data_IF_082445614439
#
_entry.id   IF_082445614439
#
_cell.length_a   1.000
_cell.length_b   1.000
_cell.length_c   1.000
_cell.angle_alpha   90.00
_cell.angle_beta   90.00
_cell.angle_gamma   90.00
#
_symmetry.space_group_name_H-M   'P 1'
#
loop_
_entity.id
_entity.type
_entity.pdbx_description
1 polymer ?
#
# COMPACT_ATOMS: atom_id res chain seq x y z
N UNK A 1 43.98 -28.44 40.44
CA UNK A 1 44.60 -27.81 39.23
C UNK A 1 45.43 -28.63 38.57
N UNK A 2 45.83 -27.98 37.41
CA UNK A 2 45.05 -27.22 35.94
C UNK A 2 45.16 -27.98 35.08
N UNK A 3 44.55 -27.36 33.75
CA UNK A 3 45.13 -26.59 32.05
C UNK A 3 44.62 -27.80 31.57
N UNK A 4 44.48 -27.73 30.18
CA UNK A 4 44.41 -26.76 29.35
C UNK A 4 43.32 -26.69 28.08
N UNK A 5 42.70 -25.82 27.33
CA UNK A 5 42.13 -25.89 26.32
C UNK A 5 42.51 -26.25 24.67
N UNK A 6 41.74 -26.98 24.24
CA UNK A 6 42.13 -26.16 22.75
C UNK A 6 40.07 -26.09 21.80
N UNK A 7 40.46 -25.17 21.36
CA UNK A 7 39.33 -24.70 20.72
C UNK A 7 39.66 -25.00 19.13
N UNK A 8 38.64 -25.67 18.79
CA UNK A 8 38.31 -26.15 17.15
C UNK A 8 36.64 -25.23 16.54
N UNK A 9 36.86 -24.13 16.36
CA UNK A 9 35.64 -23.57 15.73
C UNK A 9 35.29 -24.38 14.35
N UNK A 10 34.20 -25.16 14.29
CA UNK A 10 33.75 -25.77 13.09
C UNK A 10 33.11 -24.45 12.21
N UNK A 11 33.34 -24.04 11.10
CA UNK A 11 33.41 -23.44 10.46
C UNK A 11 31.48 -23.70 9.31
N UNK A 12 30.31 -22.93 9.87
CA UNK A 12 29.11 -23.33 9.52
C UNK A 12 28.72 -22.38 8.04
N UNK A 13 28.78 -22.92 6.78
CA UNK A 13 28.88 -21.70 5.86
C UNK A 13 27.39 -20.83 5.73
N UNK A 14 27.34 -20.01 6.23
CA UNK A 14 26.18 -18.67 5.84
C UNK A 14 25.93 -18.89 4.58
N UNK A 15 24.73 -19.93 4.28
CA UNK A 15 24.33 -19.47 2.59
C UNK A 15 22.97 -18.52 3.25
N UNK A 16 22.66 -17.22 2.67
CA UNK A 16 21.85 -16.57 1.95
C UNK A 16 22.25 -14.97 1.89
N UNK A 17 22.50 -14.50 0.73
CA UNK A 17 22.77 -12.75 0.77
C UNK A 17 21.32 -12.54 0.70
N UNK A 18 20.74 -11.73 1.41
CA UNK A 18 19.21 -10.60 1.15
C UNK A 18 20.40 -9.24 1.40
N UNK A 19 20.78 -9.05 -0.20
CA UNK A 19 21.01 -7.86 -0.50
C UNK A 19 20.61 -6.90 -0.66
N UNK A 20 19.63 -7.02 1.40
CA UNK A 20 18.38 -5.39 1.24
C UNK A 20 19.52 -3.93 1.34
N UNK A 21 19.79 -3.35 0.23
CA UNK A 21 20.30 -2.32 -0.03
C UNK A 21 19.30 -1.37 0.82
N UNK A 22 20.31 -1.37 2.06
CA UNK A 22 20.01 0.00 2.98
C UNK A 22 20.44 0.80 2.57
N UNK A 23 19.46 2.13 1.94
CA UNK A 23 19.81 3.24 1.30
C UNK A 23 20.25 3.87 2.80
N UNK A 24 21.41 3.80 3.33
CA UNK A 24 22.10 4.68 4.61
C UNK A 24 22.38 6.33 3.71
N UNK A 25 21.17 6.99 4.09
CA UNK A 25 20.96 8.32 3.98
C UNK A 25 22.04 8.37 5.28
N UNK A 26 23.25 9.31 4.22
CA UNK A 26 24.38 9.85 5.01
C UNK A 26 23.78 11.24 5.76
N UNK A 27 24.38 11.18 7.31
CA UNK A 27 24.14 12.17 7.65
C UNK A 27 24.05 13.67 7.27
N UNK A 28 24.92 14.01 6.03
CA UNK A 28 25.04 14.98 5.18
C UNK A 28 23.24 15.52 4.36
N UNK A 29 22.54 14.45 4.42
CA UNK A 29 21.13 14.69 3.33
C UNK A 29 20.14 15.21 3.91
N UNK A 30 20.38 15.30 5.65
CA UNK A 30 18.91 15.77 6.42
C UNK A 30 18.45 16.64 6.35
N UNK A 31 17.99 17.29 6.49
CA UNK A 31 17.15 18.56 6.30
C UNK A 31 18.17 19.32 7.97
N UNK A 32 18.26 20.23 8.34
CA UNK A 32 18.48 21.07 9.97
C UNK A 32 17.27 21.13 10.67
N UNK A 33 17.30 20.19 11.62
CA UNK A 33 16.04 19.62 12.14
C UNK A 33 16.09 20.31 13.56
N UNK A 34 15.00 21.12 14.07
CA UNK A 34 15.32 20.78 15.94
C UNK A 34 13.97 20.27 16.28
N UNK A 35 14.55 19.11 16.98
CA UNK A 35 13.27 18.64 17.79
C UNK A 35 12.64 19.41 18.29
N UNK A 36 11.06 19.05 18.61
CA UNK A 36 10.19 20.27 19.41
C UNK A 36 10.15 19.35 21.09
N UNK A 37 10.44 20.12 21.78
CA UNK A 37 10.77 20.21 23.21
C UNK A 37 9.65 19.73 23.87
N UNK A 38 8.80 18.90 24.75
CA UNK A 38 8.14 19.04 25.50
C UNK A 38 8.48 18.65 27.15
N UNK A 39 8.98 19.77 27.91
CA UNK A 39 8.99 19.52 29.35
C UNK A 39 8.51 18.66 30.24
N UNK A 40 9.13 17.99 30.90
CA UNK A 40 8.47 16.51 32.02
C UNK A 40 8.03 17.55 32.66
N UNK A 41 6.30 17.03 33.32
CA UNK A 41 5.86 17.45 33.84
C UNK A 41 4.42 18.43 33.44
N UNK A 42 4.85 18.67 32.58
CA UNK A 42 4.33 20.02 31.19
C UNK A 42 3.29 19.20 30.32
N UNK A 43 3.08 17.91 30.23
CA UNK A 43 2.19 17.25 29.70
C UNK A 43 1.18 15.90 30.59
N UNK A 44 0.35 15.58 30.51
CA UNK A 44 -0.38 14.60 30.90
C UNK A 44 -0.62 13.11 30.01
N UNK A 45 -0.46 12.56 30.23
CA UNK A 45 -1.01 11.19 29.60
C UNK A 45 -2.17 10.21 29.51
N UNK A 46 -2.93 10.43 28.15
CA UNK A 46 -4.19 10.19 27.58
C UNK A 46 -4.02 8.63 26.91
N UNK A 47 -4.88 7.84 27.30
CA UNK A 47 -5.12 6.20 26.43
C UNK A 47 -6.01 7.21 25.45
N UNK A 48 -5.86 6.76 24.19
CA UNK A 48 -7.11 7.04 23.23
C UNK A 48 -7.77 5.69 22.47
N UNK A 49 -8.89 5.62 22.72
CA UNK A 49 -9.60 4.07 22.10
C UNK A 49 -10.23 4.68 20.92
N UNK A 50 -10.01 3.57 19.65
CA UNK A 50 -10.63 4.18 18.63
C UNK A 50 -12.28 3.57 18.74
N UNK A 51 -12.73 4.68 17.97
CA UNK A 51 -14.08 4.72 17.58
C UNK A 51 -14.88 3.41 17.34
N UNK A 52 -14.10 2.77 16.63
CA UNK A 52 -15.07 0.98 16.19
C UNK A 52 -14.69 0.07 17.20
N UNK A 53 -13.59 0.54 18.43
CA UNK A 53 -13.67 -0.82 19.50
C UNK A 53 -14.43 -0.33 20.37
N UNK A 54 -15.99 -1.49 20.49
CA UNK A 54 -16.82 -1.46 20.95
C UNK A 54 -17.02 -2.95 21.84
N UNK A 55 -17.94 -2.83 22.87
CA UNK A 55 -18.34 -4.11 23.21
C UNK A 55 -19.85 -4.71 22.58
N UNK A 56 -20.14 -3.98 21.97
CA UNK A 56 -21.56 -4.04 21.45
C UNK A 56 -21.82 -3.01 20.47
N UNK A 57 -22.18 -3.67 19.17
CA UNK A 57 -22.69 -2.04 18.31
C UNK A 57 -23.26 -1.43 18.75
N UNK A 58 -24.17 -1.45 19.82
CA UNK A 58 -24.77 -0.56 20.97
C UNK A 58 -23.90 0.43 21.99
N UNK A 59 -22.88 -0.06 22.58
CA UNK A 59 -22.25 0.49 24.26
C UNK A 59 -21.45 0.78 23.25
N UNK A 60 -21.19 1.80 22.32
CA UNK A 60 -20.00 2.44 21.81
C UNK A 60 -19.04 3.05 22.95
N UNK A 61 -19.30 3.55 24.17
CA UNK A 61 -18.70 4.24 25.19
C UNK A 61 -17.93 3.57 26.63
N UNK A 62 -18.45 2.01 26.55
CA UNK A 62 -18.68 1.30 27.41
C UNK A 62 -16.89 1.16 27.91
N UNK A 63 -15.66 1.24 26.87
CA UNK A 63 -14.59 1.07 27.04
C UNK A 63 -13.90 2.27 28.00
N UNK A 64 -14.68 3.22 27.30
CA UNK A 64 -14.05 4.98 27.83
C UNK A 64 -14.43 4.74 29.52
N UNK A 65 -15.90 4.63 29.55
CA UNK A 65 -16.52 4.73 30.92
C UNK A 65 -15.84 3.91 32.17
N UNK A 66 -16.14 2.78 31.64
CA UNK A 66 -15.11 1.65 32.70
C UNK A 66 -13.32 2.27 32.67
N UNK A 67 -13.03 2.67 31.75
CA UNK A 67 -11.59 3.09 32.37
C UNK A 67 -11.65 4.71 32.88
N UNK A 68 -12.40 5.11 32.71
CA UNK A 68 -12.66 6.83 33.44
C UNK A 68 -13.42 6.54 34.89
N UNK A 69 -13.76 5.26 34.74
CA UNK A 69 -14.12 4.66 36.43
C UNK A 69 -13.23 4.49 37.32
N UNK A 70 -12.03 4.18 36.35
CA UNK A 70 -10.73 3.71 37.18
C UNK A 70 -10.08 4.49 37.14
N UNK A 71 -10.02 5.88 37.22
CA UNK A 71 -9.01 7.18 37.12
C UNK A 71 -8.39 7.31 35.81
N UNK A 72 -7.97 6.66 34.94
CA UNK A 72 -7.79 6.56 33.82
C UNK A 72 -8.24 7.91 32.75
N UNK A 73 -7.27 8.73 32.06
CA UNK A 73 -7.56 9.85 31.78
C UNK A 73 -8.10 9.33 30.21
N UNK A 74 -8.69 9.30 29.37
CA UNK A 74 -9.72 8.95 28.24
C UNK A 74 -9.39 9.90 27.03
N UNK A 75 -9.18 9.31 25.92
CA UNK A 75 -10.16 9.89 24.37
C UNK A 75 -10.35 8.83 23.58
N UNK A 76 -11.64 9.14 23.17
CA UNK A 76 -12.15 8.54 22.29
C UNK A 76 -12.47 9.45 20.78
N UNK A 77 -11.53 8.71 19.61
CA UNK A 77 -11.53 9.44 18.47
C UNK A 77 -11.29 8.13 17.43
N UNK A 78 -11.57 8.81 16.33
CA UNK A 78 -10.98 7.81 15.01
C UNK A 78 -9.38 7.42 14.88
N UNK A 79 -8.81 6.53 14.94
CA UNK A 79 -7.16 5.91 14.87
C UNK A 79 -7.46 5.05 13.55
N UNK A 80 -6.43 5.72 12.64
CA UNK A 80 -6.18 5.15 11.63
C UNK A 80 -5.52 3.96 11.57
N UNK A 81 -4.58 3.82 12.55
CA UNK A 81 -4.08 2.27 13.02
C UNK A 81 -3.87 1.68 14.21
N UNK A 82 -4.33 0.71 14.93
CA UNK A 82 -4.68 0.11 16.45
C UNK A 82 -5.64 0.60 16.53
N UNK A 83 -5.71 -0.12 17.88
CA UNK A 83 -7.48 -0.21 18.56
C UNK A 83 -7.18 0.89 20.01
N UNK A 84 -5.93 1.07 20.29
CA UNK A 84 -5.48 1.49 21.68
C UNK A 84 -3.95 2.56 21.30
N UNK A 85 -3.60 3.42 21.32
CA UNK A 85 -2.65 4.40 21.71
C UNK A 85 -2.79 5.05 22.89
N UNK A 86 -1.27 5.65 23.06
CA UNK A 86 -1.11 6.70 24.63
C UNK A 86 -0.89 7.80 23.48
N UNK A 87 -1.22 8.91 24.18
CA UNK A 87 -0.36 10.47 23.47
C UNK A 87 -0.12 11.23 24.91
N UNK A 88 0.45 12.00 24.82
CA UNK A 88 1.04 12.76 25.28
C UNK A 88 0.71 14.15 25.14
N UNK A 89 -0.34 14.97 25.86
CA UNK A 89 -1.39 15.91 25.68
C UNK A 89 -0.72 16.96 26.52
N UNK A 90 -0.07 18.47 26.11
CA UNK A 90 0.38 19.34 26.76
C UNK A 90 -0.66 20.21 28.08
N UNK A 91 -0.59 20.49 28.78
CA UNK A 91 -1.24 21.00 29.94
C UNK A 91 -1.46 22.48 29.34
N UNK A 92 -2.71 23.17 29.55
CA UNK A 92 -3.11 24.65 28.96
C UNK A 92 -2.30 25.73 29.49
N UNK A 93 -1.74 26.34 28.81
CA UNK A 93 -0.50 27.11 28.80
C UNK A 93 1.29 27.07 28.97
N UNK A 94 1.08 25.81 28.97
CA UNK A 94 2.81 25.80 28.19
C UNK A 94 3.47 25.24 26.79
N UNK A 95 2.56 25.36 26.09
CA UNK A 95 2.96 25.13 24.68
C UNK A 95 1.97 26.55 24.03
N UNK A 96 2.65 26.68 23.52
CA UNK A 96 2.23 28.29 22.30
C UNK A 96 1.83 27.52 21.23
N UNK A 97 1.80 26.19 20.56
CA UNK A 97 1.06 25.47 19.77
C UNK A 97 0.98 24.25 20.25
N UNK A 98 0.03 24.15 21.28
CA UNK A 98 0.34 22.57 21.84
C UNK A 98 -0.07 21.36 21.06
N UNK A 99 0.84 21.23 20.01
CA UNK A 99 0.14 19.50 19.51
C UNK A 99 0.49 18.16 20.36
N UNK A 100 -0.35 17.48 20.52
CA UNK A 100 -0.13 16.03 21.25
C UNK A 100 1.11 15.03 20.45
N UNK A 101 1.41 14.50 21.40
CA UNK A 101 1.96 13.57 20.70
C UNK A 101 2.27 12.40 20.99
N UNK A 102 2.39 10.84 19.89
CA UNK A 102 2.20 9.85 19.97
C UNK A 102 3.14 9.30 20.86
N UNK A 103 2.67 8.54 22.36
CA UNK A 103 3.59 7.62 22.44
C UNK A 103 4.06 6.53 21.56
N UNK A 104 5.07 5.63 22.31
CA UNK A 104 5.67 4.33 21.47
C UNK A 104 4.76 3.36 21.73
N UNK A 105 3.56 3.72 21.95
CA UNK A 105 2.88 1.49 22.42
C UNK A 105 1.50 2.07 21.68
N UNK A 106 1.45 0.87 20.85
CA UNK A 106 0.10 0.59 20.48
C UNK A 106 -0.77 -0.72 20.40
N UNK A 107 -1.52 -1.09 20.82
CA UNK A 107 -2.45 -2.25 20.73
C UNK A 107 -3.72 -2.41 19.58
N UNK A 108 -3.39 -3.29 19.18
CA UNK A 108 -4.30 -4.58 18.06
C UNK A 108 -4.87 -5.50 19.00
N UNK A 109 -6.67 -4.55 18.95
CA UNK A 109 -7.04 -5.83 20.33
C UNK A 109 -8.06 -6.94 18.90
N UNK A 110 -8.02 -7.97 19.22
CA UNK A 110 -8.39 -9.43 18.52
C UNK A 110 -9.46 -10.33 19.34
N UNK A 111 -10.44 -10.41 18.73
CA UNK A 111 -11.29 -11.20 19.76
C UNK A 111 -11.25 -12.95 18.67
N UNK A 112 -11.09 -13.85 19.77
CA UNK A 112 -10.65 -15.27 19.18
C UNK A 112 -11.50 -15.85 17.93
N UNK A 113 -12.91 -14.93 17.74
CA UNK A 113 -13.53 -15.08 17.05
C UNK A 113 -13.48 -14.09 15.55
N UNK A 114 -13.07 -12.56 15.65
CA UNK A 114 -12.72 -12.11 14.67
C UNK A 114 -11.42 -12.32 14.23
N UNK A 115 -10.66 -12.80 15.19
CA UNK A 115 -8.87 -13.50 14.44
C UNK A 115 -9.52 -15.13 13.63
N UNK A 116 -9.87 -15.56 13.85
CA UNK A 116 -10.47 -16.83 13.06
C UNK A 116 -11.12 -16.24 11.66
N UNK A 117 -12.12 -15.38 12.00
CA UNK A 117 -12.80 -14.64 10.99
C UNK A 117 -11.55 -14.02 9.58
N UNK A 118 -10.71 -13.04 10.80
CA UNK A 118 -9.56 -12.21 9.49
C UNK A 118 -8.50 -13.19 9.24
N UNK A 119 -8.08 -14.32 9.52
CA UNK A 119 -6.74 -15.86 8.83
C UNK A 119 -7.83 -15.97 7.78
N UNK A 120 -9.46 -16.32 7.62
CA UNK A 120 -10.07 -16.08 6.68
C UNK A 120 -10.50 -15.55 5.40
N UNK A 121 -10.61 -14.56 6.14
CA UNK A 121 -10.31 -13.13 4.80
C UNK A 121 -8.96 -12.50 4.66
N UNK A 122 -8.29 -12.01 3.57
CA UNK A 122 -7.21 -10.96 3.36
C UNK A 122 -7.03 -10.11 4.28
N UNK A 123 -7.52 -9.84 5.26
CA UNK A 123 -7.77 -8.52 6.35
C UNK A 123 -6.69 -9.01 7.18
N UNK A 124 -6.51 -10.26 7.78
CA UNK A 124 -5.23 -10.21 8.60
C UNK A 124 -3.94 -9.81 8.26
N UNK A 125 -3.40 -10.08 6.83
CA UNK A 125 -2.11 -9.61 6.15
C UNK A 125 -2.08 -8.23 6.01
N UNK A 126 -3.15 -7.46 5.83
CA UNK A 126 -3.41 -6.00 5.62
C UNK A 126 -3.52 -5.29 6.75
N UNK A 127 -3.99 -6.15 7.69
CA UNK A 127 -4.29 -5.09 9.32
C UNK A 127 -2.43 -5.17 9.64
N UNK A 128 -1.68 -6.31 9.71
CA UNK A 128 -0.29 -6.75 9.94
C UNK A 128 0.58 -5.53 9.80
N UNK A 129 0.48 -5.35 8.27
CA UNK A 129 1.07 -5.01 7.46
C UNK A 129 1.15 -3.10 7.68
N UNK A 130 0.06 -2.80 7.96
CA UNK A 130 -0.04 -1.28 8.75
C UNK A 130 0.23 -1.79 10.10
N UNK A 131 0.27 -2.45 10.96
CA UNK A 131 0.86 -2.05 11.99
C UNK A 131 1.92 -1.94 11.86
N UNK A 132 2.75 -3.22 11.19
CA UNK A 132 4.07 -3.11 10.92
C UNK A 132 5.08 -1.72 11.10
N UNK A 133 4.19 -1.17 9.63
CA UNK A 133 4.70 0.08 9.49
C UNK A 133 3.94 1.38 9.76
N UNK A 134 3.05 1.12 10.44
CA UNK A 134 2.36 2.68 11.66
C UNK A 134 3.86 3.78 11.84
N UNK A 135 4.60 3.17 12.18
CA UNK A 135 5.94 4.02 12.81
C UNK A 135 6.09 4.02 14.12
N UNK A 136 5.34 3.17 15.46
CA UNK A 136 5.16 2.97 16.54
C UNK A 136 6.25 1.88 16.96
N UNK A 137 7.71 1.57 17.59
CA UNK A 137 7.79 0.88 18.04
C UNK A 137 7.35 -0.27 19.03
N UNK A 138 6.67 0.11 20.12
CA UNK A 138 6.08 -1.14 20.77
C UNK A 138 4.80 -1.39 20.42
N UNK A 139 4.50 -2.41 19.45
CA UNK A 139 3.52 -3.28 19.11
C UNK A 139 2.89 -4.62 19.67
N UNK A 140 1.61 -4.06 20.54
CA UNK A 140 1.18 -5.21 21.42
C UNK A 140 0.00 -5.65 20.39
N UNK A 141 -0.20 -6.90 20.09
CA UNK A 141 -0.96 -7.81 20.10
C UNK A 141 -2.09 -8.26 20.99
N UNK A 142 -3.21 -7.88 21.32
CA UNK A 142 -3.99 -8.85 22.24
C UNK A 142 -5.33 -9.22 21.89
N UNK A 143 -4.80 -10.91 21.91
CA UNK A 143 -5.90 -11.79 21.61
C UNK A 143 -6.88 -11.97 22.99
N UNK A 144 -8.00 -11.75 22.74
CA UNK A 144 -9.26 -11.80 24.21
C UNK A 144 -10.10 -13.19 23.81
N UNK A 145 -10.26 -13.99 24.63
CA UNK A 145 -10.93 -15.22 24.66
C UNK A 145 -12.50 -15.12 24.71
N UNK A 146 -13.18 -15.12 23.16
CA UNK A 146 -14.83 -15.58 23.44
C UNK A 146 -15.07 -16.57 24.23
N UNK A 147 -16.47 -16.36 25.28
CA UNK A 147 -16.95 -17.66 25.68
C UNK A 147 -17.29 -18.68 24.69
N UNK A 148 -17.75 -18.57 23.82
CA UNK A 148 -18.45 -18.78 22.64
C UNK A 148 -17.42 -20.13 21.76
N UNK A 149 -16.96 -20.71 22.62
CA UNK A 149 -15.68 -21.64 22.36
C UNK A 149 -16.08 -23.27 22.82
N UNK A 150 -17.20 -23.64 22.26
CA UNK A 150 -17.61 -24.86 22.25
C UNK A 150 -17.75 -25.85 20.48
N UNK A 151 -17.89 -24.97 19.55
CA UNK A 151 -18.01 -25.63 18.13
C UNK A 151 -16.91 -25.34 17.28
N UNK A 152 -16.17 -24.55 17.66
CA UNK A 152 -14.53 -23.94 16.43
C UNK A 152 -13.28 -24.39 17.16
N UNK A 153 -13.77 -25.36 17.43
CA UNK A 153 -11.79 -25.76 18.59
C UNK A 153 -11.26 -26.78 18.03
N UNK A 154 -11.28 -27.72 17.20
CA UNK A 154 -10.25 -28.34 16.67
C UNK A 154 -8.93 -28.02 15.35
N UNK A 155 -9.94 -27.51 13.94
CA UNK A 155 -8.79 -26.90 12.94
C UNK A 155 -8.46 -25.50 13.50
N UNK A 156 -9.37 -25.03 14.19
CA UNK A 156 -8.85 -23.02 14.15
C UNK A 156 -7.75 -23.34 15.03
N UNK A 157 -7.92 -23.78 16.49
CA UNK A 157 -7.26 -23.50 17.57
C UNK A 157 -5.31 -23.72 16.87
N UNK A 158 -5.36 -24.35 16.21
CA UNK A 158 -4.03 -25.23 15.86
C UNK A 158 -3.04 -23.53 14.38
N UNK A 159 -4.66 -23.29 14.05
CA UNK A 159 -4.46 -22.10 12.79
C UNK A 159 -4.09 -20.59 14.06
N UNK A 160 -5.37 -20.41 14.71
CA UNK A 160 -4.77 -19.52 15.90
C UNK A 160 -3.75 -19.57 16.46
N UNK A 161 -2.88 -20.35 16.59
CA UNK A 161 -1.51 -20.68 17.69
C UNK A 161 -0.41 -20.36 16.77
N UNK A 162 -0.31 -20.74 15.19
CA UNK A 162 0.35 -20.88 14.06
C UNK A 162 0.52 -18.96 14.01
N UNK A 163 -0.81 -18.44 14.07
CA UNK A 163 -1.18 -17.25 13.39
C UNK A 163 0.07 -16.24 14.99
N UNK A 164 -0.39 -16.84 16.03
CA UNK A 164 -0.05 -15.96 17.09
C UNK A 164 1.67 -16.28 17.29
N UNK A 165 2.08 -17.25 16.78
CA UNK A 165 3.77 -17.59 17.22
C UNK A 165 4.10 -16.58 15.71
N UNK A 166 3.85 -16.54 14.53
CA UNK A 166 3.84 -15.85 13.90
C UNK A 166 4.10 -14.58 13.99
N UNK A 167 3.03 -14.08 14.52
CA UNK A 167 3.22 -12.21 15.18
C UNK A 167 4.39 -12.24 16.13
N UNK A 168 4.38 -13.23 16.98
CA UNK A 168 5.50 -12.99 17.93
C UNK A 168 6.72 -13.22 17.18
N UNK A 169 7.27 -14.32 16.69
CA UNK A 169 8.28 -14.57 16.46
C UNK A 169 9.30 -14.32 15.00
N UNK A 170 8.14 -14.37 13.91
CA UNK A 170 8.66 -13.29 12.73
C UNK A 170 8.22 -12.01 13.15
N UNK A 171 7.13 -11.28 13.40
CA UNK A 171 7.14 -9.22 13.42
C UNK A 171 7.79 -9.40 14.46
N UNK A 172 7.76 -9.63 15.61
CA UNK A 172 8.18 -9.30 16.94
C UNK A 172 7.43 -8.62 17.68
N UNK A 173 6.05 -8.49 17.56
CA UNK A 173 5.24 -8.20 18.28
C UNK A 173 4.94 -8.73 19.47
N UNK A 174 4.72 -8.01 20.31
CA UNK A 174 4.29 -8.14 22.17
C UNK A 174 2.86 -9.27 21.97
N UNK A 175 2.77 -10.37 22.82
CA UNK A 175 1.58 -10.82 22.54
C UNK A 175 1.12 -11.08 23.88
N UNK A 176 0.02 -10.35 23.41
CA UNK A 176 -1.07 -10.30 24.93
C UNK A 176 -2.09 -10.85 25.42
N UNK A 177 -2.69 -12.06 25.84
CA UNK A 177 -3.69 -12.84 26.31
C UNK A 177 -4.39 -12.29 27.10
N UNK A 178 -6.01 -12.27 27.00
CA UNK A 178 -6.93 -12.11 28.16
C UNK A 178 -8.02 -13.14 28.17
N UNK A 179 -8.56 -13.42 29.45
CA UNK A 179 -9.18 -14.29 29.41
C UNK A 179 -11.03 -13.42 29.13
N UNK A 180 -11.27 -12.18 29.04
CA UNK A 180 -12.35 -11.15 29.14
C UNK A 180 -12.19 -10.63 28.62
N UNK A 181 -12.97 -9.51 28.06
CA UNK A 181 -12.72 -7.78 28.46
C UNK A 181 -13.13 -7.47 30.03
N UNK A 182 -12.93 -8.09 30.69
CA UNK A 182 -12.19 -7.28 32.39
C UNK A 182 -11.18 -7.29 32.28
N UNK A 183 -10.58 -8.54 32.00
CA UNK A 183 -9.13 -8.29 32.24
C UNK A 183 -8.19 -7.62 31.16
N UNK A 184 -9.09 -7.99 29.93
CA UNK A 184 -8.37 -6.13 28.58
C UNK A 184 -8.31 -4.90 29.30
N UNK A 185 -9.65 -4.76 30.17
CA UNK A 185 -9.34 -3.18 30.94
C UNK A 185 -8.54 -3.23 32.26
N UNK A 186 -8.58 -4.47 32.60
CA UNK A 186 -7.35 -3.91 33.88
C UNK A 186 -6.16 -4.11 33.05
N UNK A 187 -5.81 -4.51 32.02
CA UNK A 187 -4.91 -4.68 31.32
C UNK A 187 -4.15 -3.27 30.64
N UNK A 188 -5.29 -2.20 30.38
CA UNK A 188 -5.18 -0.94 29.75
C UNK A 188 -5.06 0.23 30.81
N UNK A 189 -5.35 -0.65 31.85
CA UNK A 189 -5.48 0.47 33.11
C UNK A 189 -4.20 0.46 33.68
N UNK A 190 -3.71 -0.75 33.74
CA UNK A 190 -2.07 -0.79 34.04
C UNK A 190 -0.87 -0.67 33.13
N UNK A 191 -1.04 -0.87 32.05
CA UNK A 191 -0.36 -0.33 31.03
C UNK A 191 -0.48 1.34 30.95
N UNK A 192 -1.58 2.05 30.80
CA UNK A 192 -2.02 3.13 31.11
C UNK A 192 -1.00 3.90 32.53
N UNK A 193 -1.01 3.34 33.93
CA UNK A 193 -0.84 4.00 34.65
C UNK A 193 1.22 3.86 34.91
N UNK A 194 1.77 2.62 34.28
CA UNK A 194 2.95 2.27 33.83
C UNK A 194 3.73 4.20 33.07
N UNK A 195 2.89 3.66 31.58
CA UNK A 195 3.63 5.08 31.04
C UNK A 195 3.31 6.51 31.45
N UNK A 196 2.31 6.36 32.01
CA UNK A 196 2.18 7.82 33.04
C UNK A 196 3.20 8.14 33.73
N UNK A 197 3.74 7.20 34.79
CA UNK A 197 5.02 6.98 35.30
C UNK A 197 6.53 7.36 34.75
N UNK A 198 6.62 6.15 33.47
CA UNK A 198 7.30 6.26 33.01
C UNK A 198 7.93 7.51 31.98
N UNK A 199 6.78 8.20 31.12
CA UNK A 199 6.86 9.44 31.14
C UNK A 199 6.63 10.87 31.71
N UNK A 200 6.29 10.65 32.56
CA UNK A 200 6.16 12.45 33.58
C UNK A 200 7.72 12.94 34.23
N UNK A 201 8.09 12.04 34.22
CA UNK A 201 9.50 12.43 34.52
C UNK A 201 10.50 12.77 33.83
N UNK A 202 10.32 12.64 32.62
CA UNK A 202 11.14 12.97 31.58
C UNK A 202 10.56 13.73 30.17
N UNK A 203 11.93 14.84 29.83
CA UNK A 203 11.50 15.22 28.51
C UNK A 203 11.30 14.76 27.25
N UNK A 204 9.96 15.05 26.40
CA UNK A 204 9.50 14.34 25.63
C UNK A 204 10.12 15.10 24.11
N UNK A 205 10.45 14.73 23.19
CA UNK A 205 11.04 15.77 22.02
C UNK A 205 10.01 15.03 20.67
N UNK A 206 9.44 15.66 19.82
CA UNK A 206 8.67 15.50 18.82
C UNK A 206 9.75 16.06 17.94
N UNK A 207 9.70 15.16 16.37
CA UNK A 207 10.11 15.51 14.99
C UNK A 207 8.86 16.62 14.80
N UNK A 208 9.54 17.16 13.80
CA UNK A 208 8.59 18.51 13.26
C UNK A 208 7.80 18.30 12.39
N UNK A 209 6.45 18.09 11.82
CA UNK A 209 5.60 17.89 10.91
C UNK A 209 6.43 18.12 9.38
N UNK A 210 7.22 19.35 8.83
CA UNK A 210 7.68 19.41 7.69
C UNK A 210 8.29 18.94 7.09
N UNK A 211 9.02 17.58 7.97
CA UNK A 211 10.47 17.40 7.53
C UNK A 211 9.96 15.98 7.59
N UNK A 212 8.58 15.50 7.69
CA UNK A 212 8.29 13.57 7.64
C UNK A 212 7.43 13.11 6.55
N UNK A 213 8.61 12.01 5.57
CA UNK A 213 7.95 11.45 4.88
C UNK A 213 7.15 10.52 5.05
N UNK A 214 6.46 9.96 4.32
CA UNK A 214 5.79 8.49 4.30
C UNK A 214 6.44 7.47 3.96
N UNK A 215 7.48 7.42 2.76
CA UNK A 215 8.30 6.76 2.28
C UNK A 215 9.64 6.23 3.17
N UNK A 216 10.21 7.65 3.70
CA UNK A 216 11.65 6.99 4.54
C UNK A 216 11.45 7.57 6.06
N UNK A 217 10.31 8.09 6.57
CA UNK A 217 9.72 7.45 7.88
C UNK A 217 10.56 7.00 8.84
N UNK A 218 10.57 5.58 8.94
CA UNK A 218 11.45 4.72 9.92
C UNK A 218 13.24 5.56 9.58
N UNK A 219 13.70 5.84 8.58
CA UNK A 219 15.13 5.60 8.07
C UNK A 219 15.23 7.37 8.83
N UNK A 220 14.29 8.27 8.26
CA UNK A 220 14.77 9.72 8.75
C UNK A 220 14.74 9.72 10.70
N UNK A 221 13.58 8.88 11.06
CA UNK A 221 13.59 9.08 12.98
C UNK A 221 14.84 8.53 13.26
N UNK A 222 15.59 7.01 12.49
CA UNK A 222 16.54 6.22 13.17
C UNK A 222 17.92 7.31 13.42
N UNK A 223 17.51 8.25 12.26
CA UNK A 223 19.03 8.87 11.83
C UNK A 223 18.96 10.43 12.26
N UNK A 224 17.83 11.03 13.03
CA UNK A 224 17.74 12.10 13.66
C UNK A 224 18.04 11.55 15.32
N UNK A 225 17.63 10.44 15.71
CA UNK A 225 17.20 10.12 16.77
C UNK A 225 19.36 9.73 17.23
N UNK A 226 19.97 9.16 16.11
CA UNK A 226 21.48 9.09 16.47
C UNK A 226 21.98 10.87 16.27
N UNK A 227 21.59 11.23 16.04
CA UNK A 227 21.64 12.94 15.51
C UNK A 227 22.20 13.57 16.93
N UNK A 228 20.53 13.58 17.43
CA UNK A 228 20.62 14.52 18.83
C UNK A 228 20.21 13.78 19.46
N UNK A 229 20.82 12.46 19.80
CA UNK A 229 20.73 11.51 21.16
C UNK A 229 19.85 11.29 22.23
N UNK A 230 18.93 11.58 21.52
CA UNK A 230 17.38 11.65 22.28
C UNK A 230 16.46 10.19 21.54
N UNK A 231 15.48 10.05 22.28
CA UNK A 231 14.18 9.00 21.56
C UNK A 231 13.32 10.34 20.89
N UNK A 232 12.79 10.22 19.74
CA UNK A 232 12.06 11.25 18.63
C UNK A 232 10.02 10.28 19.22
N UNK A 233 9.40 11.14 19.09
CA UNK A 233 8.00 10.73 18.92
C UNK A 233 7.34 11.56 18.15
N UNK A 234 6.32 11.55 17.36
CA UNK A 234 5.23 11.51 16.00
C UNK A 234 4.57 12.55 16.81
N UNK A 235 3.85 13.72 16.13
CA UNK A 235 2.87 14.55 16.89
C UNK A 235 1.78 13.80 16.10
N UNK A 236 0.96 13.68 16.88
CA UNK A 236 -0.27 12.78 16.42
C UNK A 236 -1.04 12.99 14.99
N UNK A 237 -1.17 14.62 14.85
CA UNK A 237 -1.75 14.48 13.49
C UNK A 237 -1.21 14.24 12.32
N UNK A 238 0.11 14.21 12.70
CA UNK A 238 1.25 13.64 11.63
C UNK A 238 0.68 12.48 11.67
N UNK A 239 1.03 11.48 12.47
CA UNK A 239 0.67 9.53 12.54
C UNK A 239 -0.82 9.44 12.20
N UNK A 240 -1.62 10.08 12.48
CA UNK A 240 -2.82 10.14 11.36
C UNK A 240 -2.49 10.47 10.16
N UNK A 241 -2.07 11.15 9.61
CA UNK A 241 -1.76 11.43 8.20
C UNK A 241 -1.19 10.13 7.34
N UNK A 242 0.30 9.93 8.15
CA UNK A 242 1.28 9.35 7.88
C UNK A 242 0.79 7.37 7.25
N UNK A 243 -0.42 7.69 8.01
CA UNK A 243 -1.47 6.33 8.16
C UNK A 243 -2.44 5.92 7.95
N UNK A 244 -2.75 6.81 7.16
CA UNK A 244 -3.96 7.61 6.50
C UNK A 244 -4.22 6.53 5.36
N UNK A 245 -5.20 5.86 5.17
CA UNK A 245 -5.18 5.01 3.43
C UNK A 245 -5.99 5.73 2.58
N UNK A 246 -4.70 6.65 2.58
CA UNK A 246 -4.62 7.49 0.72
C UNK A 246 -3.62 6.54 0.29
N UNK A 247 -4.26 5.56 -0.59
CA UNK A 247 -3.46 4.65 -1.34
C UNK A 247 -2.76 5.91 -2.48
N UNK A 248 -1.44 5.65 -2.01
CA UNK A 248 -0.74 6.83 -2.74
C UNK A 248 -0.19 6.08 -3.95
N UNK A 249 -0.69 5.19 -4.80
CA UNK A 249 -0.09 4.28 -5.12
C UNK A 249 0.55 4.79 -6.35
N UNK A 250 2.51 4.10 -6.69
CA UNK A 250 3.14 4.92 -7.45
C UNK A 250 2.36 3.90 -8.64
N UNK A 251 2.49 4.00 -9.59
CA UNK A 251 2.40 3.95 -11.10
C UNK A 251 2.39 2.33 -11.20
N UNK A 252 3.88 2.07 -11.46
CA UNK A 252 4.55 0.63 -10.91
C UNK A 252 3.59 -0.35 -9.83
N UNK A 253 3.39 0.43 -8.83
CA UNK A 253 2.51 -0.41 -8.06
C UNK A 253 1.57 -0.82 -8.99
N UNK A 254 0.21 0.38 -8.89
CA UNK A 254 -0.89 -0.05 -9.81
C UNK A 254 -0.35 -0.96 -11.07
N UNK A 255 0.44 -0.62 -11.91
CA UNK A 255 0.98 -1.61 -12.73
C UNK A 255 1.35 -2.83 -12.48
N UNK A 256 2.24 -3.20 -11.48
CA UNK A 256 2.44 -4.81 -10.93
C UNK A 256 1.39 -5.45 -10.39
N UNK A 257 -0.21 -4.83 -9.89
CA UNK A 257 -1.50 -4.99 -9.40
C UNK A 257 -2.25 -5.30 -11.31
N UNK A 258 -2.00 -4.95 -11.76
CA UNK A 258 -2.71 -4.91 -13.49
C UNK A 258 -2.32 -6.13 -13.73
N UNK A 259 -0.96 -6.31 -13.51
CA UNK A 259 -0.48 -7.91 -14.17
C UNK A 259 -0.89 -9.16 -13.40
N UNK A 260 -0.82 -8.87 -12.12
CA UNK A 260 -1.37 -9.86 -11.10
C UNK A 260 -3.09 -10.42 -11.23
N UNK A 261 -3.85 -9.56 -12.21
CA UNK A 261 -5.04 -9.76 -12.37
C UNK A 261 -4.71 -10.73 -13.75
N UNK A 262 -3.96 -11.25 -14.39
CA UNK A 262 -4.01 -11.92 -15.61
C UNK A 262 -3.50 -13.71 -14.59
N UNK A 263 -4.29 -14.85 -14.65
CA UNK A 263 -4.37 -15.63 -13.75
C UNK A 263 -3.48 -16.79 -14.04
N UNK A 264 -2.18 -16.73 -13.15
CA UNK A 264 -1.15 -17.49 -13.51
C UNK A 264 -0.10 -16.86 -13.34
N UNK A 265 -0.13 -15.46 -13.25
CA UNK A 265 1.09 -13.96 -12.65
C UNK A 265 1.28 -14.10 -11.20
N UNK A 266 2.02 -14.59 -10.87
CA UNK A 266 2.39 -14.84 -9.47
C UNK A 266 2.67 -13.07 -9.07
N UNK A 267 2.88 -12.74 -7.71
CA UNK A 267 3.59 -11.47 -7.41
C UNK A 267 5.07 -11.61 -7.87
N UNK A 268 6.26 -12.46 -7.22
CA UNK A 268 7.03 -12.52 -8.07
C UNK A 268 7.46 -12.18 -9.65
N UNK A 269 7.27 -12.59 -10.34
CA UNK A 269 6.51 -12.76 -11.82
C UNK A 269 5.99 -11.61 -12.55
N UNK A 270 5.02 -10.40 -11.51
CA UNK A 270 4.61 -9.39 -11.81
C UNK A 270 5.63 -8.22 -11.19
N UNK A 271 6.40 -8.36 -10.25
CA UNK A 271 7.20 -7.03 -10.19
C UNK A 271 8.62 -7.87 -10.55
N UNK A 272 8.83 -8.75 -11.00
CA UNK A 272 9.90 -8.94 -12.32
C UNK A 272 9.57 -8.60 -13.43
N UNK A 273 8.38 -8.68 -13.93
CA UNK A 273 8.08 -7.70 -15.30
C UNK A 273 8.08 -6.38 -14.69
N UNK A 274 7.63 -5.92 -13.96
CA UNK A 274 7.41 -4.24 -13.48
C UNK A 274 8.44 -3.53 -13.45
N UNK A 275 9.66 -4.73 -13.35
CA UNK A 275 10.98 -3.91 -12.82
C UNK A 275 11.54 -3.92 -14.27
N UNK A 276 11.40 -4.26 -15.27
CA UNK A 276 11.81 -4.68 -16.77
C UNK A 276 11.33 -3.34 -17.52
N UNK A 277 9.59 -3.73 -17.22
CA UNK A 277 8.82 -2.34 -17.58
C UNK A 277 7.87 -1.91 -16.46
N UNK A 278 8.44 -0.66 -16.21
CA UNK A 278 7.76 -0.19 -14.79
C UNK A 278 6.14 0.31 -15.03
N UNK A 279 6.14 0.59 -16.63
CA UNK A 279 4.60 0.92 -16.79
C UNK A 279 4.05 0.02 -18.02
N UNK A 280 2.71 0.15 -17.77
CA UNK A 280 2.07 -0.60 -19.35
C UNK A 280 2.23 0.08 -20.70
N UNK A 281 2.94 1.50 -20.54
CA UNK A 281 2.93 1.48 -21.79
C UNK A 281 4.32 1.51 -22.03
N UNK A 282 4.95 1.41 -21.28
CA UNK A 282 6.55 0.51 -21.42
C UNK A 282 6.24 -0.22 -22.06
N UNK A 283 5.75 -1.38 -21.69
CA UNK A 283 5.54 -2.83 -22.10
C UNK A 283 4.95 -2.69 -23.48
N UNK A 284 3.79 -1.99 -24.29
CA UNK A 284 3.06 -1.69 -25.26
C UNK A 284 4.55 -0.90 -26.13
N UNK A 285 5.24 -0.12 -25.69
CA UNK A 285 5.85 0.40 -26.75
C UNK A 285 7.39 -0.61 -26.86
N UNK A 286 7.71 -1.82 -26.02
CA UNK A 286 8.60 -2.37 -26.19
C UNK A 286 7.96 -3.60 -27.79
N UNK A 287 5.95 -4.28 -26.98
CA UNK A 287 5.54 -5.03 -27.58
C UNK A 287 5.62 -4.78 -29.73
N UNK A 288 5.32 -2.96 -29.72
CA UNK A 288 5.16 -2.39 -30.23
C UNK A 288 6.36 -2.50 -31.61
N UNK A 289 7.72 -2.14 -31.39
CA UNK A 289 9.19 -2.67 -31.77
C UNK A 289 9.56 -4.37 -32.31
N UNK A 290 8.50 -5.09 -31.82
CA UNK A 290 8.23 -6.58 -32.25
C UNK A 290 7.44 -6.46 -33.64
N UNK A 291 8.07 -7.90 -34.80
CA UNK A 291 8.09 -7.74 -36.11
C UNK A 291 6.35 -8.76 -36.57
N UNK A 292 6.81 -9.56 -35.13
CA UNK A 292 5.83 -10.85 -35.26
C UNK A 292 5.01 -11.29 -33.44
N UNK A 293 4.60 -11.74 -33.72
CA UNK A 293 4.03 -12.24 -32.32
C UNK A 293 4.75 -13.39 -31.23
N UNK A 294 5.21 -14.12 -32.43
CA UNK A 294 6.49 -14.92 -31.62
C UNK A 294 7.57 -13.93 -30.47
N UNK A 295 7.64 -13.10 -31.47
CA UNK A 295 9.14 -12.18 -30.85
C UNK A 295 8.34 -11.16 -29.56
N UNK A 296 7.31 -11.09 -29.60
CA UNK A 296 6.55 -10.26 -28.54
C UNK A 296 6.68 -11.39 -27.59
N UNK A 297 6.12 -12.85 -27.69
CA UNK A 297 6.04 -13.78 -26.66
C UNK A 297 7.95 -13.78 -26.21
N UNK A 298 8.59 -13.64 -26.76
CA UNK A 298 10.22 -13.92 -26.66
C UNK A 298 10.62 -12.46 -25.99
N UNK A 299 10.06 -11.37 -26.14
CA UNK A 299 10.23 -10.05 -25.00
C UNK A 299 9.96 -10.29 -23.84
N UNK A 300 8.29 -11.12 -23.70
CA UNK A 300 7.61 -11.27 -22.55
C UNK A 300 8.20 -11.64 -21.55
N UNK A 301 9.04 -13.50 -22.30
CA UNK A 301 9.38 -14.35 -21.48
C UNK A 301 10.92 -13.51 -20.83
N UNK A 302 11.61 -12.67 -21.68
CA UNK A 302 12.66 -11.74 -21.45
C UNK A 302 13.01 -11.10 -20.06
N UNK A 303 11.59 -10.53 -20.43
CA UNK A 303 10.72 -9.58 -19.18
C UNK A 303 11.02 -10.33 -17.87
N UNK A 304 10.50 -11.78 -17.91
CA UNK A 304 10.44 -12.54 -16.36
C UNK A 304 12.01 -12.81 -15.87
N UNK A 305 12.07 -12.91 -14.42
CA UNK A 305 13.56 -12.68 -14.23
C UNK A 305 13.95 -14.75 -14.24
N UNK A 306 14.90 -14.90 -13.58
CA UNK A 306 14.89 -16.49 -13.53
C UNK A 306 14.46 -17.22 -12.67
N UNK A 307 14.14 -18.74 -12.84
CA UNK A 307 13.74 -19.56 -11.40
C UNK A 307 12.10 -19.16 -11.21
N UNK A 308 11.83 -19.00 -10.02
CA UNK A 308 10.15 -18.64 -9.85
C UNK A 308 9.61 -17.49 -10.17
N UNK A 309 10.51 -16.40 -10.86
CA UNK A 309 10.46 -15.33 -11.44
C UNK A 309 10.18 -15.58 -13.25
N UNK A 310 11.17 -16.69 -13.70
CA UNK A 310 10.19 -16.72 -15.33
C UNK A 310 9.07 -17.27 -15.58
N UNK A 311 8.84 -16.65 -16.56
CA UNK A 311 7.61 -16.74 -17.11
C UNK A 311 7.64 -17.47 -18.76
N UNK A 312 7.15 -18.91 -18.29
CA UNK A 312 6.77 -19.70 -19.48
C UNK A 312 6.26 -18.98 -20.79
N UNK A 313 6.82 -19.57 -21.91
CA UNK A 313 5.94 -19.59 -23.37
C UNK A 313 4.45 -19.39 -23.05
N UNK A 314 3.57 -20.55 -22.83
CA UNK A 314 1.99 -20.26 -22.63
C UNK A 314 1.65 -19.31 -21.35
N UNK A 315 2.57 -19.10 -21.01
CA UNK A 315 1.85 -17.58 -19.93
C UNK A 315 2.56 -16.24 -20.71
N UNK A 316 2.97 -16.37 -21.18
CA UNK A 316 3.66 -15.34 -21.99
C UNK A 316 2.85 -14.68 -22.97
N UNK A 317 1.92 -16.01 -23.67
CA UNK A 317 1.49 -15.76 -24.68
C UNK A 317 -0.20 -15.06 -24.14
N UNK A 318 -0.40 -15.49 -22.57
CA UNK A 318 -1.68 -14.89 -22.28
C UNK A 318 -1.43 -13.73 -21.85
N UNK A 319 -0.38 -13.17 -21.58
CA UNK A 319 -0.04 -11.80 -21.20
C UNK A 319 -0.18 -10.92 -22.56
N UNK A 320 0.45 -11.17 -23.49
CA UNK A 320 0.47 -10.78 -24.73
C UNK A 320 -1.53 -10.39 -25.39
N UNK A 321 -1.56 -11.70 -25.32
CA UNK A 321 -2.94 -12.02 -26.09
C UNK A 321 -4.00 -11.00 -25.37
N UNK A 322 -3.96 -10.31 -23.72
CA UNK A 322 -4.30 -9.41 -22.90
C UNK A 322 -3.61 -8.39 -23.16
N UNK A 323 -2.18 -7.83 -23.40
CA UNK A 323 -1.72 -6.87 -23.00
C UNK A 323 -2.03 -6.12 -24.59
N UNK A 324 -1.78 -6.74 -25.92
CA UNK A 324 -1.39 -6.79 -27.05
C UNK A 324 -3.35 -5.61 -27.54
N UNK A 325 -4.22 -6.46 -27.79
CA UNK A 325 -5.26 -5.68 -28.10
C UNK A 325 -5.09 -4.10 -27.19
N UNK A 326 -5.17 -3.98 -26.43
CA UNK A 326 -4.58 -2.78 -25.16
C UNK A 326 -3.61 -1.37 -26.25
N UNK A 327 -2.66 -1.90 -26.75
CA UNK A 327 -1.95 -0.91 -27.64
C UNK A 327 -2.90 -0.22 -29.03
N UNK A 328 -3.83 -0.73 -29.35
CA UNK A 328 -4.62 -0.20 -30.35
C UNK A 328 -5.82 0.43 -29.56
N UNK A 329 -6.42 0.11 -28.48
CA UNK A 329 -7.52 0.85 -27.74
C UNK A 329 -6.81 2.06 -26.96
N UNK A 330 -5.63 2.33 -26.63
CA UNK A 330 -4.90 3.64 -25.90
C UNK A 330 -4.33 4.19 -27.23
N UNK A 331 -4.51 4.04 -28.54
CA UNK A 331 -4.19 4.79 -29.47
C UNK A 331 -5.40 5.42 -30.12
N UNK A 332 -6.13 4.96 -30.24
CA UNK A 332 -7.86 4.95 -30.62
C UNK A 332 -8.04 6.01 -29.41
N UNK A 333 -8.42 5.60 -28.48
CA UNK A 333 -8.58 7.00 -26.98
C UNK A 333 -7.31 8.57 -27.41
N UNK A 334 -6.19 8.53 -26.86
CA UNK A 334 -4.78 9.17 -27.56
C UNK A 334 -5.51 10.04 -28.68
N UNK A 335 -6.00 9.29 -29.69
CA UNK A 335 -6.45 9.94 -31.13
C UNK A 335 -7.97 10.73 -30.95
N UNK A 336 -8.53 9.88 -30.29
CA UNK A 336 -9.97 10.61 -30.01
C UNK A 336 -10.03 12.28 -29.00
N UNK A 337 -9.23 11.65 -28.06
CA UNK A 337 -8.68 12.62 -26.92
C UNK A 337 -7.97 14.22 -27.37
N UNK A 338 -7.12 13.59 -28.29
CA UNK A 338 -6.56 14.44 -29.15
C UNK A 338 -7.42 15.66 -30.34
N UNK A 339 -8.22 14.79 -30.86
CA UNK A 339 -8.80 15.19 -32.00
C UNK A 339 -9.98 16.20 -31.10
N UNK A 340 -10.49 15.47 -30.31
CA UNK A 340 -11.73 16.52 -29.39
C UNK A 340 -10.91 17.64 -28.49
N UNK A 341 -9.82 17.59 -28.34
CA UNK A 341 -9.17 18.75 -27.85
C UNK A 341 -9.12 20.29 -28.89
N UNK A 342 -8.39 19.04 -30.08
CA UNK A 342 -7.62 19.55 -30.94
C UNK A 342 -9.51 20.52 -31.87
N UNK A 343 -10.79 20.01 -31.79
CA UNK A 343 -11.49 20.33 -32.43
C UNK A 343 -12.70 21.66 -31.36
N UNK A 344 -12.44 21.31 -30.30
CA UNK A 344 -12.83 22.28 -29.28
C UNK A 344 -11.66 23.47 -28.90
N UNK A 345 -10.11 23.49 -29.38
CA UNK A 345 -9.52 24.57 -29.43
C UNK A 345 -9.48 25.58 -30.19
N UNK A 346 -10.27 25.08 -31.67
CA UNK A 346 -10.31 25.41 -32.55
C UNK A 346 -11.54 25.76 -33.23
N UNK A 347 -12.74 25.50 -32.31
CA UNK A 347 -14.34 25.93 -32.49
C UNK A 347 -15.02 24.68 -33.13
N UNK A 348 -13.82 24.22 -33.92
CA UNK A 348 -14.38 22.99 -34.76
C UNK A 348 -15.85 22.19 -34.60
N UNK A 349 -16.53 21.48 -34.80
CA UNK A 349 -17.81 20.58 -34.51
C UNK A 349 -17.09 19.58 -35.12
N UNK A 350 -17.28 18.30 -33.65
CA UNK A 350 -17.07 17.08 -33.69
C UNK A 350 -18.04 16.34 -34.42
N UNK A 351 -17.95 16.08 -35.77
CA UNK A 351 -19.59 15.29 -36.55
C UNK A 351 -19.18 13.72 -35.85
N UNK A 352 -20.09 13.02 -35.78
CA UNK A 352 -20.09 11.72 -35.02
C UNK A 352 -20.39 10.76 -36.62
N UNK A 353 -19.84 10.79 -37.37
CA UNK A 353 -19.60 10.01 -39.14
C UNK A 353 -18.49 9.85 -39.56
N UNK A 354 -17.62 9.00 -39.17
CA UNK A 354 -16.76 8.85 -40.15
C UNK A 354 -16.09 7.60 -39.80
N UNK A 355 -16.21 6.40 -39.97
CA UNK A 355 -15.14 5.41 -39.64
C UNK A 355 -14.62 5.05 -40.61
N UNK A 356 -13.29 4.49 -39.55
CA UNK A 356 -12.09 4.85 -40.30
C UNK A 356 -11.95 3.01 -40.69
N UNK A 357 -12.51 2.67 -42.49
CA UNK A 357 -12.04 1.70 -43.52
C UNK A 357 -10.89 2.06 -43.63
N UNK A 358 -9.71 1.50 -42.97
CA UNK A 358 -8.17 1.72 -43.08
C UNK A 358 -7.76 0.59 -43.77
N UNK A 359 -7.50 0.18 -45.43
CA UNK A 359 -7.08 -0.73 -45.89
C UNK A 359 -5.53 0.07 -46.11
N UNK A 360 -4.80 -1.14 -45.24
CA UNK A 360 -3.19 -0.85 -45.55
C UNK A 360 -3.29 -2.10 -46.52
N UNK A 361 -3.22 -2.02 -47.75
CA UNK A 361 -2.77 -2.12 -49.18
C UNK A 361 -3.35 -1.64 -50.67
N UNK A 362 -2.49 -0.42 -50.82
CA UNK A 362 -1.78 -0.41 -52.16
C UNK A 362 -1.60 1.15 -52.32
N UNK A 363 0.17 0.77 -52.54
CA UNK A 363 0.67 1.71 -53.83
C UNK A 363 0.65 2.93 -53.63
N UNK A 364 1.90 3.78 -53.05
CA UNK A 364 2.99 4.59 -54.25
C UNK A 364 2.39 5.63 -54.60
N UNK A 365 3.05 6.83 -54.29
CA UNK A 365 3.07 7.92 -55.13
C UNK A 365 2.60 9.24 -54.30
N UNK A 366 3.14 10.06 -52.91
CA UNK A 366 2.66 11.33 -53.12
C UNK A 366 3.91 11.63 -51.86
N UNK A 367 4.52 13.07 -52.61
CA UNK A 367 5.81 13.27 -51.94
C UNK A 367 5.73 14.34 -51.23
N UNK A 368 7.05 13.73 -50.55
CA UNK A 368 8.15 14.58 -49.68
C UNK A 368 7.63 15.96 -50.15
N UNK A 369 7.19 16.72 -49.58
CA UNK A 369 7.35 18.53 -49.07
C UNK A 369 5.98 18.73 -48.27
N UNK A 370 5.43 18.42 -47.14
CA UNK A 370 5.17 19.06 -45.84
C UNK A 370 5.49 18.63 -44.90
N UNK A 371 6.85 18.80 -44.34
CA UNK A 371 6.53 17.95 -42.55
C UNK A 371 7.37 19.54 -42.03
N UNK A 372 7.21 20.68 -42.56
CA UNK A 372 7.19 21.94 -41.89
C UNK A 372 6.82 22.94 -41.40
N UNK A 373 5.51 22.89 -40.91
CA UNK A 373 4.68 23.94 -40.59
C UNK A 373 3.55 23.45 -39.74
N UNK A 374 4.28 23.21 -37.89
CA UNK A 374 3.34 23.36 -37.01
C UNK A 374 3.62 24.24 -35.86
N UNK A 375 3.08 25.36 -35.50
CA UNK A 375 3.31 26.87 -34.64
C UNK A 375 3.64 25.87 -33.18
N UNK A 376 4.68 25.78 -32.38
CA UNK A 376 4.60 26.32 -31.19
C UNK A 376 3.99 27.12 -30.47
N UNK A 377 2.95 27.51 -29.54
CA UNK A 377 2.64 28.41 -28.63
C UNK A 377 1.71 27.97 -27.57
N UNK A 378 1.79 28.26 -26.25
CA UNK A 378 1.42 29.00 -24.93
C UNK A 378 0.52 27.60 -24.16
N UNK A 379 1.54 28.13 -22.74
CA UNK A 379 0.49 27.13 -21.43
C UNK A 379 -0.44 28.02 -21.15
N UNK A 380 -1.60 27.55 -20.90
CA UNK A 380 -2.95 28.03 -20.27
C UNK A 380 -3.56 26.11 -19.76
N UNK A 381 -3.59 25.94 -18.44
CA UNK A 381 -4.32 24.94 -17.45
C UNK A 381 -5.65 24.56 -18.50
N UNK A 382 -5.48 23.52 -18.43
CA UNK A 382 -6.53 22.35 -19.13
C UNK A 382 -7.67 21.94 -18.24
N UNK A 383 -9.00 21.91 -18.51
CA UNK A 383 -9.94 21.22 -17.79
C UNK A 383 -10.63 20.63 -18.56
N UNK A 384 -10.76 18.64 -18.63
CA UNK A 384 -11.28 18.04 -18.99
C UNK A 384 -12.71 17.67 -19.66
N UNK A 385 -13.11 17.40 -20.45
CA UNK A 385 -14.18 17.14 -20.98
C UNK A 385 -14.77 15.58 -20.14
N UNK A 386 -16.02 15.33 -20.12
CA UNK A 386 -17.02 14.78 -19.13
C UNK A 386 -16.55 13.20 -19.74
N UNK A 387 -16.30 11.96 -18.88
CA UNK A 387 -15.57 10.91 -19.31
C UNK A 387 -16.30 9.82 -20.00
N UNK A 388 -17.88 10.09 -19.92
CA UNK A 388 -19.23 8.82 -20.48
C UNK A 388 -18.90 8.78 -21.59
N UNK A 389 -18.93 9.83 -22.63
CA UNK A 389 -18.96 9.25 -24.47
C UNK A 389 -18.04 8.43 -24.16
N UNK A 390 -16.72 8.33 -23.94
CA UNK A 390 -15.42 7.84 -24.44
C UNK A 390 -15.27 6.22 -24.04
N UNK A 391 -16.46 5.62 -22.72
CA UNK A 391 -16.77 4.61 -22.37
C UNK A 391 -17.21 3.42 -23.08
N UNK A 392 -18.33 4.29 -23.89
CA UNK A 392 -19.12 3.02 -25.24
C UNK A 392 -18.95 2.74 -26.24
N UNK A 393 -17.93 3.93 -26.96
CA UNK A 393 -17.14 3.46 -28.07
C UNK A 393 -15.84 2.27 -27.35
N UNK A 394 -15.30 2.35 -26.73
CA UNK A 394 -13.87 1.69 -26.30
C UNK A 394 -14.80 0.11 -26.13
N UNK A 395 -15.83 -0.32 -25.06
CA UNK A 395 -16.45 -1.29 -25.30
C UNK A 395 -17.29 -1.99 -26.43
N UNK A 396 -17.59 -1.26 -27.58
CA UNK A 396 -18.17 -1.55 -28.99
C UNK A 396 -17.14 -1.74 -29.85
N UNK A 397 -15.24 -1.18 -29.70
CA UNK A 397 -14.16 -1.56 -30.44
C UNK A 397 -14.08 -3.12 -29.77
N UNK A 398 -14.19 -3.16 -28.75
CA UNK A 398 -13.41 -4.19 -27.97
C UNK A 398 -14.80 -5.80 -28.28
N UNK A 399 -16.16 -5.15 -28.34
CA UNK A 399 -16.83 -6.25 -28.29
C UNK A 399 -16.84 -6.92 -30.23
N UNK A 400 -16.55 -5.49 -30.88
CA UNK A 400 -16.54 -5.77 -32.33
C UNK A 400 -14.83 -6.68 -32.79
N UNK A 401 -13.96 -6.73 -31.87
CA UNK A 401 -12.83 -7.87 -32.11
C UNK A 401 -12.99 -9.07 -31.81
N UNK A 402 -13.68 -9.14 -30.28
CA UNK A 402 -14.30 -10.20 -29.94
C UNK A 402 -14.92 -11.13 -30.78
N UNK A 403 -15.73 -10.74 -31.20
CA UNK A 403 -16.87 -11.05 -32.59
C UNK A 403 -15.75 -11.69 -33.66
N UNK A 404 -14.27 -11.06 -34.16
CA UNK A 404 -13.55 -11.81 -35.00
C UNK A 404 -12.61 -12.63 -34.49
N UNK A 405 -12.65 -12.85 -33.12
CA UNK A 405 -11.63 -14.25 -32.51
C UNK A 405 -12.39 -15.14 -32.63
N UNK A 406 -14.40 -15.18 -32.37
CA UNK A 406 -15.28 -16.47 -32.33
C UNK A 406 -15.43 -17.34 -32.70
N UNK A 407 -14.45 -17.01 -34.34
CA UNK A 407 -14.22 -18.59 -35.61
C UNK A 407 -13.16 -19.47 -34.84
N UNK A 408 -12.47 -19.34 -33.65
CA UNK A 408 -11.95 -20.35 -33.23
C UNK A 408 -12.39 -20.62 -31.76
N UNK A 409 -12.47 -22.05 -31.37
CA UNK A 409 -13.04 -22.34 -29.93
C UNK A 409 -12.56 -21.93 -28.87
N UNK A 410 -13.42 -21.81 -27.78
CA UNK A 410 -13.74 -21.80 -26.67
C UNK A 410 -12.80 -21.25 -25.46
N UNK A 411 -12.25 -20.01 -25.62
CA UNK A 411 -11.27 -18.64 -24.75
C UNK A 411 -12.62 -17.67 -23.77
N UNK A 412 -13.60 -17.80 -24.26
CA UNK A 412 -14.12 -16.58 -24.19
C UNK A 412 -14.52 -15.81 -22.89
N UNK A 413 -14.91 -16.95 -21.69
CA UNK A 413 -15.32 -16.34 -20.32
C UNK A 413 -14.27 -16.32 -19.22
N UNK A 414 -13.30 -16.87 -19.52
CA UNK A 414 -11.78 -16.01 -18.31
C UNK A 414 -11.27 -14.56 -18.90
N UNK A 415 -11.50 -14.63 -20.28
CA UNK A 415 -10.30 -13.47 -20.81
C UNK A 415 -11.81 -11.99 -20.44
N UNK A 416 -13.06 -12.28 -20.36
CA UNK A 416 -13.95 -11.51 -20.44
C UNK A 416 -13.43 -10.68 -18.38
N UNK A 417 -13.70 -11.66 -17.52
CA UNK A 417 -13.44 -11.40 -16.34
C UNK A 417 -12.25 -10.79 -15.92
N UNK A 418 -11.03 -10.83 -16.62
CA UNK A 418 -9.89 -10.58 -16.59
C UNK A 418 -9.84 -8.86 -17.12
N UNK A 419 -10.63 -8.78 -18.55
CA UNK A 419 -10.98 -7.64 -19.22
C UNK A 419 -11.38 -6.46 -18.32
N UNK A 420 -12.55 -6.97 -17.67
CA UNK A 420 -13.61 -6.30 -17.18
C UNK A 420 -12.95 -5.34 -15.68
N UNK A 421 -11.75 -6.30 -15.49
CA UNK A 421 -11.15 -6.08 -13.93
C UNK A 421 -9.50 -4.70 -14.30
N UNK A 422 -9.37 -5.39 -15.69
CA UNK A 422 -8.26 -4.55 -16.03
C UNK A 422 -8.53 -3.32 -16.58
N UNK A 423 -10.00 -3.04 -17.18
CA UNK A 423 -10.70 -1.89 -17.33
C UNK A 423 -10.65 -0.85 -16.49
N UNK A 424 -11.43 -1.33 -15.11
CA UNK A 424 -11.32 -1.00 -13.93
C UNK A 424 -10.36 -0.21 -13.37
N UNK A 425 -8.88 -0.95 -13.70
CA UNK A 425 -7.94 0.05 -12.91
C UNK A 425 -7.48 0.62 -14.13
N UNK A 426 -7.22 0.66 -15.80
CA UNK A 426 -7.04 1.75 -16.58
C UNK A 426 -7.81 2.60 -16.37
N UNK A 427 -8.67 3.14 -15.84
CA UNK A 427 -10.12 3.92 -15.15
C UNK A 427 -9.48 4.93 -14.02
N UNK A 428 -8.93 4.26 -12.88
CA UNK A 428 -7.42 4.71 -11.87
C UNK A 428 -6.70 5.17 -12.27
N UNK A 429 -5.86 4.52 -13.76
CA UNK A 429 -4.58 5.26 -14.16
C UNK A 429 -4.99 6.74 -14.88
N UNK A 430 -6.02 6.80 -16.02
CA UNK A 430 -6.28 7.71 -16.60
C UNK A 430 -6.46 9.19 -15.99
N UNK A 431 -6.65 9.05 -14.75
CA UNK A 431 -6.94 9.86 -13.66
C UNK A 431 -5.66 10.29 -12.82
N UNK A 432 -4.90 10.14 -12.89
CA UNK A 432 -3.83 10.43 -12.22
C UNK A 432 -2.64 10.85 -13.40
#
# INVERSE_FOLDING_TARGET
MPFQRESETSHVPELFPHTTVVCIMQLQDLPPCVPIRYPARAFDVYIVVDTREVKFKKDRTYIQEQLELQGVRTITRSLTVGDFIWIAKPRDGSAREGKEIVLDHVIERKTTDDLVASIKDSRYKDQKIRLMTCGIRNKIYLVEKSPSLARAIDFGMTAIRTAMTQVQVIEGFFLKQTASLNETLQYLVRMTRQLSILYSGQDLFAIPPEIISKDTFKEQREALERQHRCRLHVVYDTYQSLNNKSKDYKLQEIWTRQLMSIKGVSGEKAAALAKTYPTMRSLISALENCPDDSSREALIRGGGGAGRKAIGGALAKKIQEVIWPLAFAMVAHNTLVYKTKYAWRNGVPVTSTSSPTFNLFNNSNESESNRDAWPILSNEPIVNPPVASLNSTMEETYKMQMVNKRTTGSIGASQSASWKRLKSYMELDSTR
#
